data_IF_309462381701
#
_entry.id   IF_309462381701
#
_cell.length_a   1.000
_cell.length_b   1.000
_cell.length_c   1.000
_cell.angle_alpha   90.00
_cell.angle_beta   90.00
_cell.angle_gamma   90.00
#
_symmetry.space_group_name_H-M   'P 1'
#
loop_
_entity.id
_entity.type
_entity.pdbx_description
1 polymer ?
#
# COMPACT_ATOMS: atom_id res chain seq x y z
N UNK A 1 3.66 11.38 -3.18
CA UNK A 1 2.00 10.97 -3.96
C UNK A 1 1.14 11.86 -3.10
N UNK A 2 0.41 12.34 -3.85
CA UNK A 2 -1.00 12.82 -3.28
C UNK A 2 -1.86 11.96 -3.07
N UNK A 3 -2.65 12.61 -1.64
CA UNK A 3 -3.59 11.06 -1.27
C UNK A 3 -4.76 11.24 -2.41
N UNK A 4 -5.92 10.07 -2.34
CA UNK A 4 -7.04 9.70 -2.99
C UNK A 4 -7.65 11.34 -3.34
N UNK A 5 -8.04 11.33 -4.39
CA UNK A 5 -8.94 12.68 -4.72
C UNK A 5 -10.15 12.41 -3.93
N UNK A 6 -11.11 11.10 -3.51
CA UNK A 6 -11.96 11.20 -3.12
C UNK A 6 -11.57 10.82 -1.77
N UNK A 7 -11.71 11.88 -0.45
CA UNK A 7 -11.74 12.21 0.68
C UNK A 7 -12.32 10.69 1.34
N UNK A 8 -13.15 10.16 1.19
CA UNK A 8 -13.70 9.41 2.18
C UNK A 8 -13.13 7.79 2.05
N UNK A 9 -12.36 7.75 0.56
CA UNK A 9 -10.97 6.53 0.69
C UNK A 9 -10.00 6.93 1.80
N UNK A 10 -9.40 7.80 1.83
CA UNK A 10 -8.24 8.40 2.72
C UNK A 10 -8.84 8.41 3.84
N UNK A 11 -10.02 8.87 4.55
CA UNK A 11 -10.27 8.58 5.88
C UNK A 11 -10.77 7.53 6.31
N UNK A 12 -11.58 6.66 5.30
CA UNK A 12 -11.35 5.40 6.05
C UNK A 12 -10.24 4.27 5.85
N UNK A 13 -9.34 4.36 5.23
CA UNK A 13 -7.74 3.84 5.34
C UNK A 13 -7.46 4.40 6.54
N UNK A 14 -6.92 5.89 6.62
CA UNK A 14 -6.92 6.39 7.80
C UNK A 14 -7.27 5.92 9.21
N UNK A 15 -8.33 5.82 9.09
CA UNK A 15 -9.07 5.52 10.37
C UNK A 15 -8.61 3.79 10.63
N UNK A 16 -8.96 3.40 9.53
CA UNK A 16 -8.29 1.81 9.64
C UNK A 16 -7.25 1.16 10.44
N UNK A 17 -5.97 2.19 9.57
CA UNK A 17 -4.45 2.30 10.62
C UNK A 17 -4.54 2.79 11.77
N UNK A 18 -5.22 3.55 12.02
CA UNK A 18 -5.83 3.98 13.49
C UNK A 18 -5.98 3.19 14.29
N UNK A 19 -7.39 2.39 14.38
CA UNK A 19 -7.37 1.33 14.61
C UNK A 19 -6.96 0.10 15.12
N UNK A 20 -5.90 -0.31 13.90
CA UNK A 20 -4.88 -1.35 13.76
C UNK A 20 -3.82 -0.76 15.24
N UNK A 21 -3.42 0.58 15.02
CA UNK A 21 -2.35 1.06 15.71
C UNK A 21 -2.95 0.50 17.32
N UNK A 22 -3.99 0.78 17.43
CA UNK A 22 -4.74 1.11 18.97
C UNK A 22 -4.68 -0.36 19.09
N UNK A 23 -5.11 -1.65 18.52
CA UNK A 23 -5.56 -2.81 18.53
C UNK A 23 -4.15 -3.93 18.59
N UNK A 24 -3.36 -3.33 18.31
CA UNK A 24 -2.10 -4.48 17.74
C UNK A 24 -0.83 -3.39 17.75
N UNK A 25 -0.91 -2.20 18.22
CA UNK A 25 0.60 -1.52 18.57
C UNK A 25 1.41 -0.90 16.95
N UNK A 26 0.41 -1.43 16.02
CA UNK A 26 1.40 -0.83 14.67
C UNK A 26 0.31 -0.87 13.79
N UNK A 27 0.18 -0.16 12.54
CA UNK A 27 -0.50 0.81 11.50
C UNK A 27 -0.62 -0.95 10.83
N UNK A 28 -1.11 -1.71 11.02
CA UNK A 28 -1.24 -3.14 10.15
C UNK A 28 -2.28 -2.31 8.97
N UNK A 29 -1.90 -3.05 7.96
CA UNK A 29 -2.86 -2.47 6.58
C UNK A 29 -4.56 -2.97 6.50
N UNK A 30 -5.32 -2.26 6.74
CA UNK A 30 -6.94 -2.06 7.06
C UNK A 30 -6.93 -3.20 5.53
N UNK A 31 -6.87 -3.49 4.64
CA UNK A 31 -8.04 -3.98 3.89
C UNK A 31 -7.19 -5.10 3.62
N UNK A 32 -6.12 -5.78 4.31
CA UNK A 32 -5.75 -7.21 4.01
C UNK A 32 -6.33 -7.55 5.34
N UNK A 33 -7.28 -9.27 4.91
CA UNK A 33 -7.37 -10.32 6.15
C UNK A 33 -6.42 -10.72 7.08
N UNK A 34 -6.34 -10.73 7.74
CA UNK A 34 -5.29 -11.57 9.01
C UNK A 34 -6.33 -11.91 10.29
N UNK A 35 -6.46 -12.90 10.07
CA UNK A 35 -7.08 -13.76 11.18
C UNK A 35 -6.84 -14.13 12.76
N UNK A 36 -5.59 -13.61 12.73
CA UNK A 36 -5.03 -12.88 14.16
C UNK A 36 -3.86 -12.45 13.50
N UNK A 37 -4.54 -10.89 13.83
CA UNK A 37 -3.77 -9.49 13.51
C UNK A 37 -2.49 -9.45 14.56
N UNK A 38 -2.92 -9.65 15.74
CA UNK A 38 -1.58 -9.79 16.54
C UNK A 38 -0.71 -10.71 16.41
N UNK A 39 -0.33 -12.23 15.90
CA UNK A 39 0.48 -12.64 15.36
C UNK A 39 1.39 -12.19 13.58
N UNK A 40 0.58 -11.79 12.71
CA UNK A 40 0.89 -11.10 11.67
C UNK A 40 1.36 -9.86 12.18
N UNK A 41 1.49 -9.37 13.03
CA UNK A 41 2.23 -8.25 13.58
C UNK A 41 3.39 -8.74 14.27
N UNK A 42 3.68 -9.43 14.48
CA UNK A 42 5.06 -10.04 15.57
C UNK A 42 5.57 -11.17 14.74
N UNK A 43 5.12 -11.58 13.54
CA UNK A 43 5.71 -12.33 12.55
C UNK A 43 6.83 -11.33 11.21
N UNK A 44 5.94 -10.72 10.89
CA UNK A 44 6.37 -9.61 10.04
C UNK A 44 6.30 -8.93 9.97
N UNK A 45 7.06 -7.79 8.82
CA UNK A 45 6.49 -6.27 8.68
C UNK A 45 5.91 -5.96 7.42
N UNK A 46 5.11 -7.15 6.92
CA UNK A 46 4.97 -7.06 5.52
C UNK A 46 3.68 -6.15 4.86
N UNK A 47 3.05 -6.12 5.89
CA UNK A 47 1.52 -5.65 5.75
C UNK A 47 1.50 -4.55 6.81
N UNK A 48 2.75 -4.24 7.45
CA UNK A 48 2.99 -2.46 8.66
C UNK A 48 2.82 -1.87 7.01
N UNK A 49 1.67 -0.54 6.91
CA UNK A 49 1.78 0.58 6.69
C UNK A 49 3.18 1.56 6.52
N UNK A 50 3.55 1.73 5.84
CA UNK A 50 3.89 1.53 4.30
C UNK A 50 4.42 0.35 4.22
N UNK A 51 3.50 -0.76 3.58
CA UNK A 51 3.58 -2.15 3.63
C UNK A 51 4.71 -2.67 2.14
N UNK A 52 4.95 -3.86 2.30
CA UNK A 52 6.01 -3.83 1.59
C UNK A 52 6.15 -4.07 0.22
N UNK A 53 4.81 -4.22 -0.34
CA UNK A 53 4.45 -3.89 -2.16
C UNK A 53 4.78 -2.56 -2.49
N UNK A 54 3.85 -1.32 -1.05
CA UNK A 54 4.74 0.12 -1.46
C UNK A 54 6.17 0.44 -1.38
N UNK A 55 6.76 -0.11 -0.87
CA UNK A 55 8.15 -0.08 -0.32
C UNK A 55 8.73 -0.72 -1.47
N UNK A 56 8.61 -1.73 -2.45
CA UNK A 56 9.68 -2.64 -3.32
C UNK A 56 8.66 -2.09 -4.67
N UNK A 57 7.39 -1.80 -4.77
CA UNK A 57 6.56 -1.31 -6.17
C UNK A 57 6.23 0.06 -6.01
N UNK A 58 5.52 0.81 -4.98
CA UNK A 58 5.06 1.74 -5.02
C UNK A 58 3.96 1.56 -5.12
N UNK A 59 3.27 0.44 -5.11
CA UNK A 59 1.78 0.09 -5.48
C UNK A 59 0.95 -0.17 -3.37
N UNK A 60 0.01 0.90 -3.40
CA UNK A 60 -1.10 0.72 -2.58
C UNK A 60 -2.42 0.55 -2.91
N UNK A 61 -2.68 -1.12 -2.23
CA UNK A 61 -3.83 -1.70 -3.13
C UNK A 61 -4.74 -0.69 -1.69
N UNK A 62 -4.74 -0.15 -0.80
CA UNK A 62 -5.39 0.93 0.13
C UNK A 62 -5.96 1.88 -0.45
N UNK A 63 -5.35 2.22 -2.00
CA UNK A 63 -5.57 3.86 -2.64
C UNK A 63 -4.94 4.93 -1.73
N UNK A 64 -4.38 4.71 -0.79
CA UNK A 64 -4.21 6.09 0.13
C UNK A 64 -2.68 6.59 -0.46
N UNK A 65 -2.11 6.05 -1.22
CA UNK A 65 -1.26 7.14 -1.96
C UNK A 65 -1.46 6.30 -3.48
N UNK A 66 -1.87 7.47 -3.94
CA UNK A 66 -2.14 7.09 -5.58
C UNK A 66 -1.73 8.11 -6.50
N UNK A 67 -1.85 7.87 -7.89
CA UNK A 67 -1.49 9.25 -8.86
C UNK A 67 -2.82 10.66 -8.57
N UNK A 68 -3.19 11.52 -9.08
CA UNK A 68 -3.36 12.78 -8.93
C UNK A 68 -5.12 12.17 -9.88
N UNK A 69 -5.16 10.92 -10.63
CA UNK A 69 -6.38 10.46 -11.12
C UNK A 69 -6.58 9.57 -9.91
N UNK A 70 -5.96 9.24 -8.79
CA UNK A 70 -6.80 8.43 -7.71
C UNK A 70 -6.38 6.73 -8.04
N UNK A 71 -5.39 6.72 -8.78
CA UNK A 71 -5.06 5.37 -9.29
C UNK A 71 -3.83 4.69 -8.86
N UNK A 72 -3.43 3.83 -8.28
CA UNK A 72 -2.58 3.33 -7.88
C UNK A 72 -1.62 3.11 -8.58
N UNK A 73 -0.56 3.16 -8.26
CA UNK A 73 0.94 2.85 -9.31
C UNK A 73 1.27 1.41 -9.36
N UNK A 74 1.51 1.01 -11.06
CA UNK A 74 1.70 -0.03 -11.03
C UNK A 74 3.21 -0.51 -12.39
N UNK A 75 3.68 0.62 -12.46
CA UNK A 75 4.92 0.48 -13.35
C UNK A 75 5.98 -0.22 -12.85
N UNK A 76 5.86 -0.58 -11.81
CA UNK A 76 7.05 -1.40 -10.89
C UNK A 76 6.61 -2.85 -10.68
N UNK A 77 5.30 -2.92 -10.79
CA UNK A 77 4.70 -4.37 -10.45
C UNK A 77 5.06 -5.59 -11.43
N UNK A 78 5.53 -6.70 -11.58
CA UNK A 78 5.28 -7.70 -12.12
C UNK A 78 4.46 -7.83 -13.03
N UNK A 79 4.37 -8.41 -14.31
CA UNK A 79 3.65 -7.70 -15.75
C UNK A 79 2.55 -9.01 -15.00
N UNK A 80 2.33 -10.21 -14.20
CA UNK A 80 1.64 -10.87 -13.66
C UNK A 80 0.92 -11.12 -12.71
N UNK A 81 1.46 -9.92 -11.80
CA UNK A 81 0.44 -9.28 -10.62
C UNK A 81 -0.84 -8.78 -10.85
N UNK A 82 -1.79 -9.12 -10.03
CA UNK A 82 -3.42 -9.39 -10.17
C UNK A 82 -3.40 -7.27 -10.04
N UNK A 83 -2.48 -6.45 -9.29
CA UNK A 83 -2.55 -5.17 -9.49
C UNK A 83 -2.11 -4.60 -10.97
N UNK A 84 -1.89 -4.77 -11.80
CA UNK A 84 -1.01 -4.81 -12.77
C UNK A 84 -2.09 -5.22 -14.11
N UNK A 85 -2.96 -6.58 -14.05
CA UNK A 85 -3.67 -6.97 -14.68
C UNK A 85 -5.10 -6.10 -14.78
N UNK A 86 -5.41 -5.90 -13.24
CA UNK A 86 -6.64 -4.60 -13.15
C UNK A 86 -6.65 -3.39 -13.10
N UNK A 87 -5.59 -2.84 -13.16
CA UNK A 87 -4.99 -1.38 -13.77
C UNK A 87 -4.33 -1.00 -14.68
N UNK A 88 -3.93 -2.05 -15.25
CA UNK A 88 -3.42 -1.93 -16.36
C UNK A 88 -1.82 -1.46 -15.95
N UNK A 89 -1.27 -0.14 -16.94
CA UNK A 89 0.26 0.21 -16.59
C UNK A 89 -0.59 1.51 -16.30
N UNK A 90 -0.07 1.88 -15.16
CA UNK A 90 0.00 3.33 -14.52
C UNK A 90 1.17 3.67 -13.34
N UNK A 91 1.73 4.86 -14.22
CA UNK A 91 3.34 5.18 -14.77
C UNK A 91 3.34 5.75 -13.07
N UNK A 92 4.83 6.20 -12.72
CA UNK A 92 4.95 6.40 -11.10
C UNK A 92 5.18 7.97 -11.58
N UNK A 93 4.47 8.76 -11.30
CA UNK A 93 4.36 10.41 -11.34
C UNK A 93 5.51 10.99 -10.61
N UNK A 94 6.29 10.13 -9.53
CA UNK A 94 7.47 10.39 -8.65
C UNK A 94 8.82 9.35 -8.68
N UNK A 95 9.22 8.78 -9.96
CA UNK A 95 10.34 8.09 -9.96
C UNK A 95 11.76 8.28 -8.79
N UNK A 96 11.71 8.95 -8.39
CA UNK A 96 12.48 9.67 -7.40
C UNK A 96 12.69 9.35 -5.93
N UNK A 97 11.32 9.23 -5.53
CA UNK A 97 10.64 9.34 -4.05
C UNK A 97 10.21 8.16 -4.17
N UNK A 98 10.28 7.70 -3.00
CA UNK A 98 9.85 6.34 -2.42
C UNK A 98 10.72 5.20 -2.85
N UNK A 99 10.36 3.75 -2.73
CA UNK A 99 10.63 2.42 -2.77
C UNK A 99 11.96 2.05 -2.31
N UNK A 100 12.03 2.40 -0.84
CA UNK A 100 12.80 1.94 -0.04
C UNK A 100 13.78 0.46 0.14
N UNK A 101 12.74 -0.10 -0.40
CA UNK A 101 13.09 -1.45 -0.42
C UNK A 101 13.30 -1.97 -1.93
N UNK A 102 13.38 -1.19 -3.16
CA UNK A 102 13.67 -1.66 -4.42
C UNK A 102 14.33 -2.37 -4.93
N UNK A 103 15.75 -2.42 -4.06
CA UNK A 103 16.90 -3.50 -3.89
C UNK A 103 16.41 -4.55 -4.11
N UNK A 104 14.84 -5.17 -3.70
CA UNK A 104 14.92 -6.68 -3.29
C UNK A 104 14.12 -7.24 -4.31
N UNK A 105 13.79 -6.36 -5.23
CA UNK A 105 12.83 -7.04 -6.24
C UNK A 105 13.57 -6.44 -7.82
N UNK A 106 14.33 -6.35 -7.86
CA UNK A 106 15.43 -5.95 -9.32
C UNK A 106 15.65 -7.02 -9.95
#
# INVERSE_FOLDING_TARGET
MPAHPDPQVTEGVVSGLAANMEQVGRPLCPCNFSPDKQAEVDGNREWVCACDEMKQFKFCHCLLFVTEEGLPVTEHLPADHEGRQVYGMVKDPTPDLGREARHRVS
#
